data_IF_997917574602
#
_entry.id   IF_997917574602
#
_cell.length_a   1.000
_cell.length_b   1.000
_cell.length_c   1.000
_cell.angle_alpha   90.00
_cell.angle_beta   90.00
_cell.angle_gamma   90.00
#
_symmetry.space_group_name_H-M   'P 1'
#
loop_
_entity.id
_entity.type
_entity.pdbx_description
1 polymer ?
#
# COMPACT_ATOMS: atom_id res chain seq x y z
N UNK A 1 34.59 4.28 51.75
CA UNK A 1 33.05 4.48 51.95
C UNK A 1 32.16 5.15 50.49
N UNK A 2 32.16 6.36 51.00
CA UNK A 2 31.37 7.68 49.69
C UNK A 2 32.03 7.17 48.25
N UNK A 3 33.02 7.19 47.87
CA UNK A 3 33.78 6.79 47.04
C UNK A 3 33.67 5.66 46.26
N UNK A 4 33.32 4.76 46.68
CA UNK A 4 32.86 3.47 46.22
C UNK A 4 31.45 3.33 46.01
N UNK A 5 30.65 4.08 46.91
CA UNK A 5 29.04 4.51 46.11
C UNK A 5 28.95 5.00 44.93
N UNK A 6 30.16 6.12 44.86
CA UNK A 6 29.81 7.41 43.65
C UNK A 6 30.25 6.36 42.34
N UNK A 7 31.28 5.39 42.57
CA UNK A 7 31.84 4.56 41.32
C UNK A 7 30.95 3.50 40.68
N UNK A 8 29.93 3.00 41.74
CA UNK A 8 28.95 1.90 41.44
C UNK A 8 27.63 2.96 40.95
N UNK A 9 27.42 3.77 41.30
CA UNK A 9 26.33 5.14 41.03
C UNK A 9 26.93 4.96 39.60
N UNK A 10 27.71 5.54 39.01
CA UNK A 10 28.56 5.86 37.22
C UNK A 10 28.18 4.50 36.65
N UNK A 11 29.06 3.72 37.45
CA UNK A 11 28.82 2.37 36.19
C UNK A 11 27.48 1.47 35.88
N UNK A 12 26.47 1.90 37.32
CA UNK A 12 25.10 1.42 36.80
C UNK A 12 24.36 2.34 35.70
N UNK A 13 24.59 3.62 35.76
CA UNK A 13 24.14 4.47 34.91
C UNK A 13 24.51 4.69 33.69
N UNK A 14 25.75 3.88 33.38
CA UNK A 14 26.21 3.39 32.01
C UNK A 14 26.02 2.62 31.39
N UNK A 15 25.77 1.04 32.20
CA UNK A 15 25.32 0.25 31.76
C UNK A 15 23.35 0.32 31.34
N UNK A 16 23.15 1.58 31.71
CA UNK A 16 21.57 1.43 31.20
C UNK A 16 21.02 2.00 29.43
N UNK A 17 22.02 2.60 29.34
CA UNK A 17 22.46 3.38 27.96
C UNK A 17 22.19 1.79 26.74
N UNK A 18 22.92 0.84 27.07
CA UNK A 18 23.24 -0.17 26.27
C UNK A 18 21.83 -1.39 25.59
N UNK A 19 20.43 -0.53 26.10
CA UNK A 19 19.39 -1.91 26.48
C UNK A 19 18.59 -1.62 25.05
N UNK A 20 18.75 -0.47 23.85
CA UNK A 20 17.62 -0.80 22.80
C UNK A 20 18.60 -0.33 21.71
N UNK A 21 19.15 -1.60 21.02
CA UNK A 21 19.42 -2.32 19.77
C UNK A 21 18.14 -1.94 18.78
N UNK A 22 18.03 -0.76 17.40
CA UNK A 22 17.26 -0.80 16.58
C UNK A 22 16.41 -2.23 16.46
N UNK A 23 17.30 -3.18 16.15
CA UNK A 23 17.55 -4.23 15.21
C UNK A 23 16.21 -5.44 16.59
N UNK A 24 15.77 -5.32 17.88
CA UNK A 24 15.26 -5.76 18.58
C UNK A 24 13.77 -5.44 18.04
N UNK A 25 13.50 -4.66 17.41
CA UNK A 25 11.81 -4.58 16.88
C UNK A 25 11.30 -4.77 15.08
N UNK A 26 12.77 -5.38 14.92
CA UNK A 26 12.78 -5.66 13.22
C UNK A 26 12.63 -6.71 13.01
N UNK A 27 11.36 -7.91 13.34
CA UNK A 27 11.60 -8.95 12.83
C UNK A 27 10.64 -8.80 11.60
N UNK A 28 11.61 -9.70 10.84
CA UNK A 28 11.42 -10.07 8.85
C UNK A 28 9.84 -10.45 9.38
N UNK A 29 8.90 -10.14 8.63
CA UNK A 29 7.68 -10.92 8.68
C UNK A 29 7.40 -12.25 8.18
N UNK A 30 7.49 -13.52 8.80
CA UNK A 30 7.87 -14.63 8.09
C UNK A 30 6.70 -15.09 6.53
N UNK A 31 7.46 -15.21 5.57
CA UNK A 31 6.83 -15.58 4.72
C UNK A 31 7.29 -14.24 3.42
N UNK A 32 7.74 -13.29 4.35
CA UNK A 32 8.38 -11.96 3.40
C UNK A 32 9.10 -12.12 2.75
N UNK A 33 9.20 -12.09 1.06
CA UNK A 33 10.41 -12.45 0.09
C UNK A 33 11.36 -11.54 0.82
N UNK A 34 12.53 -11.83 1.12
CA UNK A 34 13.90 -10.77 1.73
C UNK A 34 14.50 -10.55 -0.01
N UNK A 35 15.03 -9.55 0.50
CA UNK A 35 16.18 -8.59 -0.75
C UNK A 35 17.01 -9.94 -1.44
N UNK A 36 17.67 -10.38 -0.48
CA UNK A 36 18.97 -11.77 -0.68
C UNK A 36 18.04 -12.39 -1.53
N UNK A 37 16.46 -13.42 -1.28
CA UNK A 37 15.51 -14.38 -1.75
C UNK A 37 15.22 -13.66 -3.56
N UNK A 38 15.15 -12.36 -3.55
CA UNK A 38 14.55 -11.52 -5.12
C UNK A 38 16.16 -11.63 -5.68
N UNK A 39 17.09 -11.29 -5.05
CA UNK A 39 18.59 -10.78 -5.88
C UNK A 39 18.72 -11.61 -7.07
N UNK A 40 18.56 -12.57 -7.61
CA UNK A 40 18.48 -13.47 -8.56
C UNK A 40 17.12 -13.10 -10.01
N UNK A 41 18.11 -13.88 -10.68
CA UNK A 41 16.88 -13.79 -11.79
C UNK A 41 15.41 -14.15 -12.04
N UNK A 42 14.95 -15.36 -11.25
CA UNK A 42 14.06 -16.02 -11.41
C UNK A 42 13.20 -14.79 -10.16
N UNK A 43 14.03 -14.66 -8.74
CA UNK A 43 13.37 -12.99 -8.19
C UNK A 43 12.39 -11.74 -8.73
N UNK A 44 13.60 -11.33 -9.85
CA UNK A 44 13.84 -10.29 -10.51
C UNK A 44 12.44 -10.45 -12.13
N UNK A 45 12.36 -11.31 -12.42
CA UNK A 45 11.10 -12.27 -12.92
C UNK A 45 9.88 -12.21 -12.44
N UNK A 46 9.83 -12.45 -11.27
CA UNK A 46 8.66 -12.89 -10.37
C UNK A 46 8.35 -11.80 -9.89
N UNK A 47 9.16 -10.01 -9.31
CA UNK A 47 8.79 -8.85 -9.25
C UNK A 47 8.20 -8.38 -10.29
N UNK A 48 8.64 -8.50 -11.72
CA UNK A 48 7.83 -8.25 -12.83
C UNK A 48 6.74 -8.74 -13.12
N UNK A 49 6.62 -9.77 -13.54
CA UNK A 49 5.52 -10.13 -13.10
C UNK A 49 4.13 -9.99 -12.31
N UNK A 50 4.58 -9.84 -10.70
CA UNK A 50 4.01 -8.84 -9.64
C UNK A 50 3.73 -7.54 -10.38
N UNK A 51 4.49 -7.10 -10.85
CA UNK A 51 4.02 -5.56 -11.12
C UNK A 51 3.16 -5.50 -12.39
N UNK A 52 3.40 -6.29 -13.20
CA UNK A 52 2.15 -6.64 -14.63
C UNK A 52 0.85 -7.06 -14.02
N UNK A 53 0.69 -7.73 -13.00
CA UNK A 53 -0.55 -8.39 -12.69
C UNK A 53 -1.50 -7.55 -12.05
N UNK A 54 -1.06 -6.46 -11.58
CA UNK A 54 -1.95 -4.92 -11.47
C UNK A 54 -2.83 -4.53 -12.57
N UNK A 55 -2.41 -4.59 -14.13
CA UNK A 55 -2.67 -4.06 -14.64
C UNK A 55 -3.77 -5.49 -15.73
N UNK A 56 -4.12 -6.47 -14.89
CA UNK A 56 -4.96 -7.60 -15.21
C UNK A 56 -6.33 -7.48 -14.88
N UNK A 57 -6.56 -6.13 -14.49
CA UNK A 57 -8.18 -6.44 -13.96
C UNK A 57 -8.90 -6.38 -12.61
N UNK A 58 -7.84 -7.02 -11.99
CA UNK A 58 -8.05 -7.69 -10.35
C UNK A 58 -6.97 -7.04 -9.53
N UNK A 59 -7.57 -6.17 -8.57
CA UNK A 59 -6.37 -5.24 -8.01
C UNK A 59 -6.48 -6.04 -6.15
N UNK A 60 -5.40 -6.40 -5.49
CA UNK A 60 -5.17 -7.24 -4.36
C UNK A 60 -6.28 -6.91 -3.20
N UNK A 61 -6.79 -5.84 -3.63
CA UNK A 61 -8.01 -5.34 -2.81
C UNK A 61 -9.28 -5.66 -2.96
N UNK A 62 -9.31 -6.79 -3.93
CA UNK A 62 -10.71 -7.46 -4.47
C UNK A 62 -11.78 -6.34 -4.29
N UNK A 63 -11.72 -5.14 -4.46
CA UNK A 63 -12.52 -4.38 -5.44
C UNK A 63 -13.01 -4.27 -6.51
N UNK A 64 -13.00 -4.65 -7.88
CA UNK A 64 -12.88 -4.29 -9.06
C UNK A 64 -13.32 -2.67 -9.28
N UNK A 65 -13.16 -2.10 -8.50
CA UNK A 65 -13.35 -0.15 -8.23
C UNK A 65 -11.99 0.24 -8.58
N UNK A 66 -10.79 -0.60 -7.97
CA UNK A 66 -9.21 -0.66 -8.01
C UNK A 66 -8.57 -0.30 -8.77
N UNK A 67 -8.97 -1.46 -9.81
CA UNK A 67 -8.11 -1.75 -10.94
C UNK A 67 -8.40 -0.99 -12.63
N UNK A 68 -7.59 -1.80 -13.32
CA UNK A 68 -8.05 -1.70 -14.63
C UNK A 68 -9.60 -1.55 -15.24
N UNK A 69 -9.88 -2.42 -14.54
CA UNK A 69 -11.91 -2.67 -14.99
C UNK A 69 -12.35 -1.11 -14.70
N UNK A 70 -11.80 -0.78 -13.75
CA UNK A 70 -12.48 0.47 -13.18
C UNK A 70 -12.36 1.60 -14.07
N UNK A 71 -11.59 1.87 -15.02
CA UNK A 71 -11.07 2.62 -15.91
C UNK A 71 -12.39 3.28 -16.69
N UNK A 72 -13.12 2.36 -17.10
CA UNK A 72 -14.59 2.78 -17.67
C UNK A 72 -14.83 3.97 -16.91
N UNK A 73 -15.38 3.77 -15.64
CA UNK A 73 -15.71 4.82 -15.17
C UNK A 73 -14.80 6.21 -15.22
N UNK A 74 -13.62 6.24 -15.19
CA UNK A 74 -12.73 7.74 -14.94
C UNK A 74 -12.48 8.10 -16.60
N UNK A 75 -12.81 7.52 -17.58
CA UNK A 75 -12.82 7.43 -18.72
C UNK A 75 -14.47 7.40 -19.82
N UNK A 76 -14.92 5.99 -19.89
CA UNK A 76 -16.15 6.40 -20.63
C UNK A 76 -17.48 6.55 -20.21
N UNK A 77 -17.54 6.72 -18.55
CA UNK A 77 -18.56 7.61 -18.25
C UNK A 77 -18.71 8.72 -17.82
N UNK A 78 -17.15 9.28 -17.22
CA UNK A 78 -17.02 10.92 -17.67
C UNK A 78 -16.92 11.73 -19.36
N UNK A 79 -16.67 10.38 -20.07
CA UNK A 79 -16.85 11.42 -21.62
C UNK A 79 -17.89 11.46 -21.87
N UNK A 80 -18.76 10.90 -21.56
CA UNK A 80 -20.46 10.62 -22.04
C UNK A 80 -20.48 9.83 -22.64
N UNK A 81 -19.39 8.96 -23.45
CA UNK A 81 -19.71 7.48 -23.85
C UNK A 81 -20.62 6.47 -23.59
N UNK A 82 -20.67 6.34 -22.31
CA UNK A 82 -21.10 5.42 -21.40
C UNK A 82 -22.04 6.15 -20.50
N UNK A 83 -22.80 5.48 -19.67
CA UNK A 83 -23.71 6.05 -18.48
C UNK A 83 -23.54 4.50 -17.50
N UNK A 84 -23.85 4.93 -16.39
CA UNK A 84 -24.24 3.79 -15.17
C UNK A 84 -24.36 3.05 -15.51
N UNK A 85 -25.41 2.69 -15.84
CA UNK A 85 -26.27 1.82 -16.43
C UNK A 85 -27.18 0.42 -15.62
N UNK A 86 -26.70 1.02 -14.10
CA UNK A 86 -27.80 0.46 -12.92
C UNK A 86 -28.91 1.36 -12.50
N UNK A 87 -29.69 0.61 -11.46
CA UNK A 87 -30.80 1.32 -11.02
C UNK A 87 -31.08 2.53 -10.35
N UNK A 88 -31.28 3.45 -9.98
CA UNK A 88 -31.07 4.60 -9.52
C UNK A 88 -31.23 4.16 -7.71
N UNK A 89 -30.29 4.83 -7.40
CA UNK A 89 -29.74 4.49 -5.92
C UNK A 89 -28.77 3.34 -6.10
N UNK A 90 -28.49 2.71 -6.84
CA UNK A 90 -27.07 1.90 -6.69
C UNK A 90 -26.39 2.65 -7.11
N UNK A 91 -24.75 2.29 -6.47
CA UNK A 91 -23.20 2.51 -7.37
C UNK A 91 -23.73 4.34 -6.93
N UNK A 92 -24.21 4.67 -5.98
CA UNK A 92 -24.46 6.40 -5.89
C UNK A 92 -22.96 7.14 -5.95
N UNK A 93 -21.77 6.90 -5.88
CA UNK A 93 -21.00 7.41 -5.90
C UNK A 93 -19.99 7.49 -7.30
N UNK A 94 -20.53 6.54 -8.26
CA UNK A 94 -20.59 6.38 -9.94
C UNK A 94 -21.34 7.30 -10.29
N UNK A 95 -21.94 7.19 -10.02
CA UNK A 95 -23.70 8.77 -10.46
C UNK A 95 -23.16 9.96 -10.20
N UNK A 96 -22.43 10.10 -8.52
CA UNK A 96 -22.06 11.53 -8.99
C UNK A 96 -20.42 11.42 -9.89
N UNK A 97 -19.86 10.79 -10.27
CA UNK A 97 -18.90 10.84 -11.13
C UNK A 97 -19.59 11.28 -12.61
N UNK A 98 -20.60 10.24 -12.80
CA UNK A 98 -21.39 10.91 -14.32
C UNK A 98 -21.50 11.95 -14.38
N UNK A 99 -21.92 12.71 -13.32
CA UNK A 99 -22.68 13.73 -13.30
C UNK A 99 -21.42 14.94 -12.93
N UNK A 100 -20.31 15.07 -12.44
CA UNK A 100 -19.14 15.67 -12.74
C UNK A 100 -19.29 16.14 -10.76
N UNK A 101 -20.11 16.05 -9.95
CA UNK A 101 -20.88 16.16 -8.78
C UNK A 101 -20.36 15.07 -7.37
N UNK A 102 -18.94 14.99 -7.78
CA UNK A 102 -18.49 13.95 -6.70
C UNK A 102 -17.69 14.82 -5.44
N UNK A 103 -17.65 13.89 -4.31
CA UNK A 103 -16.81 14.32 -3.13
C UNK A 103 -15.51 13.96 -3.48
N UNK A 104 -14.54 14.86 -2.55
CA UNK A 104 -13.01 14.17 -1.95
C UNK A 104 -13.24 12.69 -1.33
N UNK A 105 -14.19 11.98 -0.41
CA UNK A 105 -14.29 11.23 -0.12
C UNK A 105 -14.93 9.77 -1.02
N UNK A 106 -15.08 10.31 -2.20
CA UNK A 106 -15.44 8.69 -3.26
C UNK A 106 -15.04 8.06 -3.46
N UNK A 107 -15.39 7.05 -2.72
CA UNK A 107 -14.40 5.37 -2.63
C UNK A 107 -13.51 4.93 -4.14
N UNK A 108 -14.53 5.39 -5.31
CA UNK A 108 -13.83 4.91 -6.46
C UNK A 108 -12.13 6.04 -6.43
N UNK A 109 -12.03 7.38 -6.28
CA UNK A 109 -11.25 8.05 -5.84
C UNK A 109 -10.48 7.28 -5.21
N UNK A 110 -10.56 6.83 -4.01
CA UNK A 110 -9.44 6.38 -3.22
C UNK A 110 -8.94 5.19 -3.61
N UNK A 111 -9.65 4.21 -4.24
CA UNK A 111 -9.48 2.68 -4.45
C UNK A 111 -8.66 3.09 -6.22
N UNK A 112 -8.62 3.86 -6.87
CA UNK A 112 -7.80 4.11 -7.92
C UNK A 112 -6.42 4.57 -7.32
N UNK A 113 -6.15 5.64 -6.37
CA UNK A 113 -5.46 5.85 -5.94
C UNK A 113 -4.49 4.63 -5.33
N UNK A 114 -5.05 4.01 -4.40
CA UNK A 114 -4.69 2.76 -4.03
C UNK A 114 -3.89 1.93 -4.76
N UNK A 115 -4.37 1.48 -5.68
CA UNK A 115 -4.11 0.58 -6.81
C UNK A 115 -3.13 1.01 -7.53
N UNK A 116 -3.16 2.19 -8.04
CA UNK A 116 -1.96 2.85 -8.75
C UNK A 116 -0.69 2.99 -8.10
N UNK A 117 -0.96 3.29 -6.73
CA UNK A 117 0.25 3.69 -5.96
C UNK A 117 0.96 2.36 -5.54
N UNK A 118 -0.23 0.96 -5.30
CA UNK A 118 0.80 0.06 -5.36
C UNK A 118 1.26 -0.57 -6.31
N UNK A 119 1.38 -0.09 -7.29
CA UNK A 119 1.48 -0.42 -8.82
C UNK A 119 3.09 0.52 -8.71
N UNK A 120 3.54 1.49 -8.57
CA UNK A 120 4.50 2.27 -8.13
C UNK A 120 5.40 1.49 -7.12
N UNK A 121 4.53 1.30 -6.19
CA UNK A 121 5.76 0.72 -4.80
C UNK A 121 5.78 -0.55 -5.65
N UNK A 122 5.57 -1.55 -6.14
CA UNK A 122 6.26 -2.81 -7.00
C UNK A 122 7.03 -2.35 -8.39
N UNK A 123 7.04 -1.49 -9.18
CA UNK A 123 7.57 -0.82 -9.66
C UNK A 123 9.24 -0.72 -9.31
N UNK A 124 9.11 -0.02 -8.08
CA UNK A 124 10.68 0.24 -7.46
C UNK A 124 11.42 -0.59 -6.42
#
# INVERSE_FOLDING_TARGET
>A
MKKLIIISALVATVGINFSCTDNFFEIEPQGAASLTSLSNKNGVNALLIGTYSLLDGVGAGNTGRQSTISNYVFGGITSGDAVKGTDIGDQPEQEYIEQFNWLSDNTYFLGKWQHTYDGVARAN
#
